data_IF_524899933064
#
_entry.id   IF_524899933064
#
_cell.length_a   1.000
_cell.length_b   1.000
_cell.length_c   1.000
_cell.angle_alpha   90.00
_cell.angle_beta   90.00
_cell.angle_gamma   90.00
#
_symmetry.space_group_name_H-M   'P 1'
#
loop_
_entity.id
_entity.type
_entity.pdbx_description
1 polymer ?
#
# COMPACT_ATOMS: atom_id res chain seq x y z
N UNK A 1 -3.83 -47.60 21.34
CA UNK A 1 -4.13 -46.07 22.53
C UNK A 1 -3.16 -44.86 21.61
N UNK A 2 -3.60 -44.27 20.59
CA UNK A 2 -2.88 -42.82 20.28
C UNK A 2 -2.72 -41.64 20.70
N UNK A 3 -2.61 -40.83 21.60
CA UNK A 3 -3.00 -39.99 22.51
C UNK A 3 -2.50 -38.44 21.27
N UNK A 4 -3.48 -38.16 20.82
CA UNK A 4 -3.63 -36.83 19.91
C UNK A 4 -3.21 -35.85 20.98
N UNK A 5 -1.94 -35.03 20.57
CA UNK A 5 -2.03 -33.83 21.34
C UNK A 5 -2.39 -32.60 21.10
N UNK A 6 -3.44 -32.01 21.40
CA UNK A 6 -4.16 -30.64 20.77
C UNK A 6 -3.22 -29.51 20.91
N UNK A 7 -2.64 -29.45 20.02
CA UNK A 7 -2.05 -27.65 20.37
C UNK A 7 -3.08 -26.22 20.73
N UNK A 8 -3.20 -25.74 21.39
CA UNK A 8 -4.09 -24.42 21.20
C UNK A 8 -3.69 -23.48 19.95
N UNK A 9 -4.61 -23.56 19.18
CA UNK A 9 -4.10 -22.75 17.80
C UNK A 9 -4.61 -21.49 18.45
N UNK A 10 -3.58 -20.20 18.33
CA UNK A 10 -3.71 -19.21 19.48
C UNK A 10 -4.77 -18.35 18.31
N UNK A 11 -5.59 -18.04 18.11
CA UNK A 11 -6.30 -16.76 17.58
C UNK A 11 -5.36 -15.73 17.60
N UNK A 12 -4.78 -15.84 16.77
CA UNK A 12 -3.79 -14.74 15.84
C UNK A 12 -5.27 -13.38 15.54
N UNK A 13 -5.08 -12.26 16.67
CA UNK A 13 -5.64 -11.18 16.33
C UNK A 13 -5.62 -10.47 15.58
N UNK A 14 -6.73 -10.41 13.95
CA UNK A 14 -7.18 -9.61 12.96
C UNK A 14 -6.28 -8.37 12.95
N UNK A 15 -5.50 -7.73 13.61
CA UNK A 15 -4.90 -6.45 14.75
C UNK A 15 -3.76 -6.09 13.89
N UNK A 16 -3.12 -7.07 12.85
CA UNK A 16 -1.56 -6.96 12.22
C UNK A 16 -1.60 -4.95 12.34
N UNK A 17 -2.56 -4.59 11.70
CA UNK A 17 -2.42 -3.11 11.80
C UNK A 17 -2.71 -2.29 13.40
N UNK A 18 -3.10 -2.89 13.91
CA UNK A 18 -2.95 -2.49 15.79
C UNK A 18 -1.79 -2.46 16.19
N UNK A 19 -1.18 -3.89 15.72
CA UNK A 19 0.21 -3.63 16.45
C UNK A 19 1.22 -3.25 16.34
N UNK A 20 1.21 -2.45 14.72
CA UNK A 20 2.40 -1.68 14.11
C UNK A 20 1.92 -0.22 15.06
N UNK A 21 0.61 0.10 15.43
CA UNK A 21 0.05 1.55 16.04
C UNK A 21 0.65 1.34 17.26
N UNK A 22 0.43 0.19 18.42
CA UNK A 22 0.34 0.50 19.54
C UNK A 22 2.06 0.99 20.61
N UNK A 23 3.03 0.80 19.57
CA UNK A 23 4.31 1.23 19.82
C UNK A 23 5.16 2.10 19.39
N UNK A 24 4.53 3.03 19.05
CA UNK A 24 5.57 4.55 18.64
C UNK A 24 5.86 4.81 19.92
N UNK A 25 7.38 5.36 20.48
CA UNK A 25 7.77 5.56 21.67
C UNK A 25 7.03 6.93 22.02
N UNK A 26 6.10 6.84 23.01
CA UNK A 26 5.91 8.33 23.62
C UNK A 26 7.10 9.22 23.84
N UNK A 27 7.34 10.42 23.48
CA UNK A 27 7.92 11.50 24.20
C UNK A 27 7.43 11.00 25.75
N UNK A 28 8.50 11.36 26.80
CA UNK A 28 8.35 11.22 28.20
C UNK A 28 7.69 12.72 28.49
N UNK A 29 7.16 12.46 29.67
CA UNK A 29 6.38 13.15 30.76
C UNK A 29 7.78 14.37 31.08
N UNK A 30 6.97 15.36 30.55
CA UNK A 30 7.83 16.68 31.12
C UNK A 30 6.58 17.08 32.44
N UNK A 31 7.27 17.39 33.75
CA UNK A 31 6.71 17.59 34.96
C UNK A 31 6.34 19.23 34.93
N UNK A 32 5.15 19.69 35.42
CA UNK A 32 4.77 20.28 35.54
C UNK A 32 5.26 21.29 37.21
N UNK A 33 5.39 22.63 36.67
CA UNK A 33 5.02 23.57 38.02
C UNK A 33 4.33 24.79 37.06
N UNK A 34 3.70 25.05 37.80
CA UNK A 34 2.83 26.54 37.78
C UNK A 34 3.30 27.74 38.51
N UNK A 35 3.22 28.71 38.11
CA UNK A 35 3.57 29.75 38.59
C UNK A 35 2.75 31.04 37.58
N UNK A 36 1.53 31.60 38.04
CA UNK A 36 0.61 32.61 37.40
C UNK A 36 1.88 33.67 37.62
N UNK A 37 1.48 34.65 36.15
CA UNK A 37 1.21 36.43 36.20
C UNK A 37 0.01 37.17 35.07
N UNK A 38 -0.31 38.00 35.51
CA UNK A 38 -0.75 38.39 35.18
C UNK A 38 -0.18 39.58 34.29
N UNK A 39 -0.99 40.41 33.55
CA UNK A 39 -0.54 41.08 31.85
C UNK A 39 -0.42 42.29 32.25
N UNK A 40 0.59 43.24 31.42
CA UNK A 40 1.03 44.67 31.19
C UNK A 40 0.69 45.05 29.36
N UNK A 41 -0.10 45.91 29.73
CA UNK A 41 -0.52 47.23 28.87
C UNK A 41 0.43 47.86 27.51
N UNK A 42 -0.29 47.99 26.57
CA UNK A 42 -0.39 48.97 25.54
C UNK A 42 1.32 49.69 25.56
N UNK A 43 1.65 49.60 24.25
CA UNK A 43 2.33 50.90 23.87
C UNK A 43 1.77 51.06 22.31
N UNK A 44 1.14 51.59 21.34
CA UNK A 44 1.42 52.37 20.04
C UNK A 44 2.01 53.51 19.70
N UNK A 45 2.52 53.26 18.32
CA UNK A 45 3.37 53.91 18.23
C UNK A 45 3.61 54.15 16.29
N UNK A 46 2.60 55.02 15.91
CA UNK A 46 2.53 55.50 14.14
C UNK A 46 3.93 56.40 13.60
N UNK A 47 3.98 55.70 12.65
CA UNK A 47 4.01 56.94 11.49
C UNK A 47 4.56 56.83 10.08
N UNK A 48 4.19 56.66 8.81
CA UNK A 48 4.25 56.49 7.84
C UNK A 48 5.17 58.06 7.16
N UNK A 49 5.52 58.14 5.70
CA UNK A 49 5.97 57.32 4.75
C UNK A 49 6.92 58.61 3.93
N UNK A 50 6.95 57.12 2.60
CA UNK A 50 7.72 57.54 2.07
C UNK A 50 7.68 56.86 0.33
N UNK A 51 7.08 57.58 -0.43
CA UNK A 51 6.79 56.99 -1.66
C UNK A 51 8.16 57.41 -2.64
N UNK A 52 8.46 56.54 -3.32
CA UNK A 52 9.25 56.87 -4.69
C UNK A 52 8.73 55.95 -5.65
N UNK A 53 8.36 56.60 -6.57
CA UNK A 53 8.02 56.40 -7.67
C UNK A 53 9.05 55.85 -8.52
N UNK A 54 8.56 54.95 -9.07
CA UNK A 54 9.78 54.26 -10.29
C UNK A 54 8.93 53.82 -11.70
N UNK A 55 9.20 54.31 -12.59
CA UNK A 55 8.91 53.93 -13.61
C UNK A 55 8.85 52.88 -14.46
N UNK A 56 7.44 52.62 -14.87
CA UNK A 56 7.05 51.69 -15.63
C UNK A 56 7.46 51.41 -17.14
N UNK A 57 8.57 50.09 -17.30
CA UNK A 57 9.21 50.20 -18.45
C UNK A 57 7.81 48.81 -19.10
N UNK A 58 7.32 49.09 -20.36
CA UNK A 58 6.36 48.28 -20.73
C UNK A 58 7.14 47.24 -21.17
N UNK A 59 7.36 45.54 -21.05
CA UNK A 59 7.63 44.38 -21.48
C UNK A 59 6.62 44.19 -22.05
N UNK A 60 6.65 43.63 -23.34
CA UNK A 60 6.12 43.26 -24.14
C UNK A 60 6.00 41.45 -23.51
N UNK A 61 4.97 40.88 -24.28
CA UNK A 61 4.67 39.49 -23.78
C UNK A 61 5.80 38.43 -24.07
N UNK A 62 6.52 37.77 -23.55
CA UNK A 62 7.48 36.72 -23.31
C UNK A 62 6.08 35.59 -23.56
N UNK A 63 6.27 35.16 -24.80
CA UNK A 63 5.70 34.18 -25.72
C UNK A 63 6.47 33.36 -24.61
N UNK A 64 6.04 32.29 -23.48
CA UNK A 64 6.69 31.22 -22.46
C UNK A 64 6.28 29.74 -23.66
N UNK A 65 7.58 30.03 -24.35
CA UNK A 65 7.85 28.11 -24.50
C UNK A 65 7.25 27.32 -24.05
N UNK A 66 5.89 26.06 -24.13
CA UNK A 66 6.25 25.24 -22.92
C UNK A 66 7.40 23.92 -22.83
N UNK A 67 7.60 24.25 -21.86
CA UNK A 67 8.94 23.53 -21.12
C UNK A 67 8.22 22.43 -21.23
N UNK A 68 9.37 21.27 -22.25
CA UNK A 68 9.39 20.43 -22.60
C UNK A 68 8.82 19.83 -21.32
N UNK A 69 7.86 19.39 -20.62
CA UNK A 69 8.07 18.01 -19.39
C UNK A 69 8.73 16.86 -19.46
N UNK A 70 9.71 16.42 -19.07
CA UNK A 70 10.67 15.48 -19.14
C UNK A 70 9.65 14.44 -18.84
N UNK A 71 9.87 13.40 -20.01
CA UNK A 71 9.11 12.38 -19.99
C UNK A 71 9.83 11.41 -18.80
N UNK A 72 8.80 11.17 -18.10
CA UNK A 72 9.02 10.70 -16.68
C UNK A 72 9.30 9.37 -16.62
N UNK A 73 9.58 8.29 -17.38
CA UNK A 73 9.89 6.76 -18.01
C UNK A 73 10.85 6.47 -19.40
N UNK A 74 11.86 6.54 -18.82
CA UNK A 74 13.20 5.98 -19.49
C UNK A 74 12.54 3.96 -19.69
N UNK A 75 12.53 4.23 -20.36
CA UNK A 75 12.31 2.77 -21.44
C UNK A 75 12.82 1.55 -20.16
N UNK A 76 12.45 0.47 -19.52
CA UNK A 76 13.24 -0.19 -18.69
C UNK A 76 13.41 -1.81 -20.09
N UNK A 77 14.64 -2.09 -19.92
CA UNK A 77 14.97 -3.93 -20.27
C UNK A 77 14.23 -4.15 -19.13
N UNK A 78 13.25 -5.19 -19.70
CA UNK A 78 12.43 -6.28 -18.73
C UNK A 78 13.37 -7.37 -18.32
N UNK A 79 14.27 -7.89 -19.05
CA UNK A 79 15.02 -8.68 -18.57
C UNK A 79 16.27 -8.35 -17.64
N UNK A 80 16.47 -7.11 -17.32
CA UNK A 80 17.13 -6.64 -16.26
C UNK A 80 16.73 -5.76 -15.03
N UNK A 81 15.58 -5.61 -15.14
CA UNK A 81 14.35 -4.95 -14.24
C UNK A 81 14.07 -5.80 -12.87
N UNK A 82 14.93 -5.30 -11.82
CA UNK A 82 14.83 -6.23 -10.39
C UNK A 82 13.72 -6.16 -9.83
N UNK A 83 12.93 -7.05 -9.88
CA UNK A 83 11.05 -6.61 -9.46
C UNK A 83 11.26 -7.29 -7.81
N UNK A 84 11.46 -6.92 -6.47
CA UNK A 84 11.31 -8.09 -5.36
C UNK A 84 9.44 -7.80 -5.09
N UNK A 85 9.04 -9.30 -5.04
CA UNK A 85 7.70 -9.65 -4.81
C UNK A 85 7.55 -10.40 -3.14
N UNK A 86 6.77 -9.15 -2.35
CA UNK A 86 7.61 -9.28 -1.41
C UNK A 86 5.88 -9.94 -1.17
N UNK A 87 6.08 -11.36 -0.35
CA UNK A 87 4.89 -12.17 0.13
C UNK A 87 4.57 -11.26 1.50
N UNK A 88 3.29 -10.86 2.05
CA UNK A 88 3.14 -10.48 3.47
C UNK A 88 2.62 -11.20 4.08
N UNK A 89 3.35 -10.89 5.57
CA UNK A 89 3.29 -12.04 6.70
C UNK A 89 4.52 -12.52 6.66
N UNK A 90 4.18 -14.24 7.97
CA UNK A 90 4.77 -15.44 7.48
C UNK A 90 4.13 -16.24 7.99
N UNK A 91 4.54 -17.40 7.75
CA UNK A 91 4.41 -18.70 8.52
C UNK A 91 4.52 -18.58 10.31
N UNK A 92 5.01 -17.85 10.69
CA UNK A 92 4.89 -17.76 12.31
C UNK A 92 4.23 -16.26 12.78
N UNK A 93 3.81 -15.76 11.75
CA UNK A 93 2.90 -14.69 11.98
C UNK A 93 1.87 -14.10 11.00
N UNK A 94 0.50 -15.21 10.58
CA UNK A 94 -0.23 -15.33 9.53
C UNK A 94 -0.93 -14.49 9.14
N UNK A 95 -0.83 -13.23 9.67
CA UNK A 95 -1.68 -12.06 9.37
C UNK A 95 -3.65 -12.33 9.42
N UNK A 96 -3.97 -11.89 9.14
CA UNK A 96 -5.71 -12.22 8.71
C UNK A 96 -5.83 -13.65 9.00
N UNK A 97 -7.48 -13.76 9.63
CA UNK A 97 -7.25 -14.97 9.18
C UNK A 97 -8.23 -14.89 8.27
N UNK A 98 -8.86 -15.55 7.62
CA UNK A 98 -10.32 -15.74 6.70
C UNK A 98 -11.73 -16.10 7.21
N UNK A 99 -13.06 -15.60 6.62
CA UNK A 99 -13.72 -16.37 6.77
C UNK A 99 -13.85 -17.34 6.86
N UNK A 100 -13.24 -18.64 6.15
CA UNK A 100 -13.03 -20.05 6.76
C UNK A 100 -11.70 -20.72 7.30
N UNK A 101 -11.01 -19.62 8.33
CA UNK A 101 -9.89 -20.12 8.75
C UNK A 101 -8.74 -20.62 8.20
N UNK A 102 -8.64 -19.71 7.30
CA UNK A 102 -7.21 -20.20 6.37
C UNK A 102 -6.41 -18.69 6.58
N UNK A 103 -5.08 -18.88 6.82
CA UNK A 103 -4.21 -17.48 7.03
C UNK A 103 -4.10 -16.71 5.70
N UNK A 104 -3.91 -15.72 5.87
CA UNK A 104 -3.83 -14.49 4.93
C UNK A 104 -2.17 -15.00 4.26
N UNK A 105 -1.37 -15.35 4.72
CA UNK A 105 -0.32 -15.84 3.93
C UNK A 105 0.07 -16.90 3.27
N UNK A 106 -1.11 -17.71 3.70
CA UNK A 106 -1.49 -18.63 1.98
C UNK A 106 -2.09 -18.09 1.48
N UNK A 107 -2.78 -16.95 0.93
CA UNK A 107 -3.36 -16.21 -0.18
C UNK A 107 -2.08 -15.86 -0.61
N UNK A 108 -1.48 -14.74 0.16
CA UNK A 108 -0.65 -13.96 -0.27
C UNK A 108 0.80 -15.02 -0.93
N UNK A 109 0.91 -16.01 -0.35
CA UNK A 109 1.86 -16.78 -1.10
C UNK A 109 1.81 -17.56 -2.26
N UNK A 110 0.49 -17.78 -2.61
CA UNK A 110 0.00 -18.52 -3.75
C UNK A 110 0.27 -17.67 -4.74
N UNK A 111 -0.48 -16.18 -4.45
CA UNK A 111 -0.92 -15.66 -5.44
C UNK A 111 0.53 -14.75 -6.22
N UNK A 112 1.21 -14.37 -4.71
CA UNK A 112 2.76 -14.13 -5.34
C UNK A 112 3.67 -14.88 -5.83
N UNK A 113 3.34 -16.43 -5.80
CA UNK A 113 4.14 -17.09 -6.82
C UNK A 113 3.54 -16.89 -8.28
N UNK A 114 2.39 -17.06 -8.13
CA UNK A 114 1.64 -16.95 -9.60
C UNK A 114 2.19 -15.56 -10.36
N UNK A 115 2.07 -14.70 -9.98
CA UNK A 115 2.80 -13.19 -10.47
C UNK A 115 4.05 -13.42 -10.71
N UNK A 116 4.88 -13.97 -9.89
CA UNK A 116 6.28 -14.16 -10.49
C UNK A 116 6.42 -15.08 -11.55
N UNK A 117 5.51 -16.52 -11.83
CA UNK A 117 5.56 -16.93 -12.73
C UNK A 117 5.33 -16.19 -14.33
N UNK A 118 4.24 -15.77 -14.01
CA UNK A 118 3.82 -14.58 -15.37
C UNK A 118 4.65 -13.28 -14.98
N UNK A 119 5.29 -12.89 -14.27
CA UNK A 119 6.43 -11.72 -15.03
C UNK A 119 7.66 -12.12 -15.19
N UNK A 120 7.94 -13.50 -14.81
CA UNK A 120 8.95 -14.73 -15.50
C UNK A 120 8.83 -14.48 -17.05
N UNK A 121 7.52 -15.34 -17.45
CA UNK A 121 7.69 -15.72 -18.78
C UNK A 121 7.09 -14.28 -19.75
N UNK A 122 6.66 -12.96 -18.46
CA UNK A 122 6.76 -11.74 -19.81
C UNK A 122 8.12 -11.12 -19.53
N UNK A 123 9.22 -12.06 -19.23
CA UNK A 123 10.16 -11.30 -19.96
C UNK A 123 11.68 -10.90 -18.35
N UNK A 124 10.43 -10.70 -17.37
CA UNK A 124 11.22 -9.99 -16.14
C UNK A 124 11.66 -10.92 -15.32
N UNK A 125 12.74 -11.46 -16.07
CA UNK A 125 13.98 -12.69 -15.55
C UNK A 125 14.40 -12.11 -14.07
N UNK A 126 14.55 -11.29 -13.77
CA UNK A 126 15.25 -10.59 -12.51
C UNK A 126 14.07 -10.60 -11.25
N UNK A 127 13.03 -11.10 -11.48
CA UNK A 127 11.74 -10.68 -10.36
C UNK A 127 11.99 -12.11 -9.65
N UNK A 128 12.08 -11.49 -8.37
CA UNK A 128 12.24 -12.34 -6.89
C UNK A 128 11.87 -12.44 -6.22
N UNK A 129 10.95 -13.55 -5.42
CA UNK A 129 10.32 -14.12 -4.10
C UNK A 129 10.72 -13.40 -3.00
N UNK A 130 10.15 -13.02 -2.68
CA UNK A 130 11.23 -12.41 -1.09
C UNK A 130 9.54 -13.09 0.15
N UNK A 131 9.95 -14.18 0.62
CA UNK A 131 9.54 -14.70 1.84
C UNK A 131 10.41 -14.71 2.76
N UNK A 132 9.87 -14.34 4.25
CA UNK A 132 10.78 -14.06 5.60
C UNK A 132 10.28 -15.13 6.08
N UNK A 133 10.89 -15.15 7.55
CA UNK A 133 10.21 -15.54 8.76
C UNK A 133 10.28 -14.75 9.72
N UNK A 134 9.57 -15.15 10.58
CA UNK A 134 9.93 -14.48 11.73
C UNK A 134 8.26 -14.17 12.34
N UNK A 135 8.46 -13.53 13.93
CA UNK A 135 7.46 -12.67 14.29
C UNK A 135 7.34 -11.12 13.90
N UNK A 136 6.15 -11.05 13.20
CA UNK A 136 5.50 -9.48 12.22
C UNK A 136 6.86 -8.73 12.67
N UNK A 137 6.99 -7.89 13.67
CA UNK A 137 7.62 -6.80 13.35
C UNK A 137 9.17 -7.32 13.20
N UNK A 138 10.00 -7.96 13.06
CA UNK A 138 11.19 -8.59 12.55
C UNK A 138 11.31 -8.73 11.50
N UNK A 139 10.43 -9.31 10.78
CA UNK A 139 9.83 -9.33 9.59
C UNK A 139 9.76 -8.53 8.44
N UNK A 140 9.06 -7.94 9.20
CA UNK A 140 8.78 -6.27 8.52
C UNK A 140 10.56 -5.60 8.53
N UNK A 141 11.52 -5.26 9.27
CA UNK A 141 12.67 -4.74 8.81
C UNK A 141 13.39 -5.85 8.32
N UNK A 142 13.32 -7.17 7.80
CA UNK A 142 14.06 -8.01 7.43
C UNK A 142 13.70 -7.59 5.78
N UNK A 143 11.96 -7.24 5.55
CA UNK A 143 11.47 -7.26 4.27
C UNK A 143 12.70 -5.94 3.61
N UNK A 144 12.69 -5.18 4.53
CA UNK A 144 13.43 -3.68 3.74
C UNK A 144 14.72 -3.90 3.73
N UNK A 145 15.15 -4.87 4.11
CA UNK A 145 16.93 -4.85 4.29
C UNK A 145 17.02 -5.44 2.98
N UNK A 146 16.32 -7.14 2.83
CA UNK A 146 16.31 -8.00 1.95
C UNK A 146 16.31 -7.06 0.60
N UNK A 147 15.22 -6.14 0.60
CA UNK A 147 14.67 -5.51 -1.29
C UNK A 147 15.93 -4.32 -1.15
N UNK A 148 16.69 -3.92 0.02
CA UNK A 148 17.53 -2.92 -0.88
C UNK A 148 18.71 -3.52 -0.77
N UNK A 149 18.93 -4.60 -0.24
CA UNK A 149 20.42 -5.01 -0.44
C UNK A 149 20.50 -5.72 -2.12
N UNK A 150 19.27 -6.07 -2.45
CA UNK A 150 19.29 -6.45 -3.74
C UNK A 150 18.88 -5.56 -5.10
N UNK A 151 19.39 -4.29 -4.50
CA UNK A 151 19.02 -3.30 -5.18
C UNK A 151 18.07 -3.22 -6.27
N UNK A 152 16.32 -3.62 -5.53
CA UNK A 152 15.35 -3.73 -6.69
C UNK A 152 15.05 -2.42 -7.05
N UNK A 153 14.61 -2.47 -8.74
CA UNK A 153 14.13 -1.62 -9.09
C UNK A 153 12.35 -1.42 -8.74
N UNK A 154 11.99 -1.81 -8.55
CA UNK A 154 10.58 -2.07 -8.01
C UNK A 154 10.23 -2.90 -6.89
N UNK A 155 9.77 -2.48 -5.72
CA UNK A 155 8.97 -3.45 -4.59
C UNK A 155 7.73 -3.38 -4.76
N UNK A 156 6.92 -4.50 -5.15
CA UNK A 156 5.32 -4.83 -4.44
C UNK A 156 5.50 -6.05 -3.51
N UNK A 157 4.48 -5.11 -2.56
CA UNK A 157 3.76 -6.23 -1.44
C UNK A 157 2.90 -6.90 -1.63
N UNK A 158 2.43 -7.87 -1.26
CA UNK A 158 0.88 -8.77 -1.70
C UNK A 158 0.35 -9.65 -0.75
N UNK A 159 -0.54 -8.85 -0.32
CA UNK A 159 -1.64 -9.08 0.19
C UNK A 159 -3.42 -9.32 0.22
N UNK A 160 -3.78 -9.58 1.14
CA UNK A 160 -5.15 -9.94 1.25
C UNK A 160 -5.95 -9.62 2.23
N UNK A 161 -6.88 -8.51 2.39
CA UNK A 161 -7.35 -7.12 3.59
C UNK A 161 -8.43 -8.14 4.25
N UNK A 162 -8.37 -7.69 5.28
CA UNK A 162 -9.32 -7.78 6.50
C UNK A 162 -9.52 -6.50 7.10
N UNK A 163 -10.63 -6.72 8.14
CA UNK A 163 -11.23 -5.02 8.80
C UNK A 163 -11.14 -5.37 10.01
N UNK A 164 -11.27 -3.81 10.85
CA UNK A 164 -10.97 -4.48 12.42
C UNK A 164 -12.04 -5.09 12.96
N UNK A 165 -11.88 -5.63 13.82
CA UNK A 165 -12.61 -6.91 14.51
C UNK A 165 -13.62 -6.79 15.04
N UNK A 166 -13.55 -4.96 15.50
CA UNK A 166 -15.17 -4.96 15.86
C UNK A 166 -16.11 -4.61 14.69
N UNK A 167 -15.92 -5.06 12.91
CA UNK A 167 -16.58 -5.31 12.28
C UNK A 167 -16.89 -6.61 11.43
N UNK A 168 -16.42 -7.31 12.47
CA UNK A 168 -16.69 -8.55 11.91
C UNK A 168 -18.09 -9.56 12.82
N UNK A 169 -18.43 -10.25 12.26
CA UNK A 169 -19.31 -11.19 12.77
C UNK A 169 -19.57 -12.27 12.44
N UNK A 170 -19.85 -13.36 13.96
CA UNK A 170 -19.36 -14.30 14.63
C UNK A 170 -20.24 -15.72 13.20
N UNK A 171 -19.70 -16.22 12.91
CA UNK A 171 -20.29 -17.90 12.28
C UNK A 171 -19.33 -19.07 12.84
N UNK A 172 -20.11 -20.03 12.15
CA UNK A 172 -18.83 -21.15 12.43
C UNK A 172 -18.95 -21.67 10.90
N UNK A 173 -18.17 -22.24 10.75
CA UNK A 173 -17.71 -23.08 9.60
C UNK A 173 -16.86 -24.50 10.35
N UNK A 174 -17.54 -25.77 9.21
CA UNK A 174 -17.20 -26.80 9.66
C UNK A 174 -17.16 -27.18 11.09
N UNK A 175 -17.73 -26.56 11.76
CA UNK A 175 -18.14 -26.69 13.29
C UNK A 175 -16.84 -26.12 14.47
N UNK A 176 -16.20 -25.22 13.07
CA UNK A 176 -15.23 -24.15 14.15
C UNK A 176 -15.50 -23.06 14.00
N UNK A 177 -15.48 -21.97 15.05
CA UNK A 177 -15.70 -20.94 15.20
C UNK A 177 -14.74 -20.01 14.44
N UNK A 178 -15.51 -18.64 13.62
CA UNK A 178 -14.91 -18.08 12.46
C UNK A 178 -15.32 -16.30 12.46
N UNK A 179 -14.86 -16.16 11.86
CA UNK A 179 -15.30 -14.55 11.86
C UNK A 179 -15.81 -14.24 10.01
N UNK A 180 -16.43 -13.33 9.80
CA UNK A 180 -16.76 -13.09 8.10
C UNK A 180 -17.28 -11.16 8.47
N UNK A 181 -16.95 -10.54 7.98
CA UNK A 181 -18.01 -9.65 7.32
C UNK A 181 -18.17 -9.61 5.02
N UNK A 182 -19.44 -9.59 5.14
CA UNK A 182 -19.82 -9.57 4.16
C UNK A 182 -20.23 -8.11 3.33
N UNK A 183 -19.46 -7.32 4.17
CA UNK A 183 -20.12 -5.46 3.92
C UNK A 183 -18.79 -5.22 3.02
N UNK A 184 -17.73 -5.95 3.09
CA UNK A 184 -16.39 -5.32 2.59
C UNK A 184 -15.75 -6.73 1.48
N UNK A 185 -15.71 -5.54 0.20
CA UNK A 185 -14.76 -6.33 -0.95
C UNK A 185 -14.09 -5.40 -1.44
N UNK A 186 -13.07 -6.26 -2.12
CA UNK A 186 -12.78 -5.61 -3.61
C UNK A 186 -11.22 -5.16 -2.64
N UNK A 187 -10.14 -4.62 -3.99
CA UNK A 187 -9.03 -4.93 -4.05
C UNK A 187 -8.76 -3.07 -3.38
N UNK A 188 -7.34 -2.81 -2.70
CA UNK A 188 -6.89 -1.57 -2.27
C UNK A 188 -5.11 -1.40 -2.69
N UNK A 189 -4.47 -0.35 -3.56
CA UNK A 189 -3.21 -0.63 -3.69
C UNK A 189 -2.96 0.61 -2.95
N UNK A 190 -1.62 0.52 -1.92
CA UNK A 190 -0.91 1.37 -1.00
C UNK A 190 0.66 2.03 -1.43
N UNK A 191 0.30 3.19 -1.37
CA UNK A 191 1.45 3.75 -1.70
C UNK A 191 2.25 4.53 -0.12
N UNK A 192 3.08 5.52 -0.08
CA UNK A 192 3.80 5.85 1.22
C UNK A 192 4.32 7.74 0.55
N UNK A 193 3.88 8.80 1.31
CA UNK A 193 4.25 9.82 0.66
C UNK A 193 5.99 10.19 1.13
N UNK A 194 6.19 9.36 2.24
CA UNK A 194 7.45 8.96 2.82
C UNK A 194 8.35 8.21 2.40
N UNK A 195 8.01 7.31 0.74
CA UNK A 195 8.97 6.72 0.66
C UNK A 195 9.65 7.76 -0.47
N UNK A 196 11.01 7.83 -0.62
CA UNK A 196 11.71 8.75 -1.07
C UNK A 196 12.02 8.43 -3.06
N UNK A 197 11.13 7.75 -3.30
CA UNK A 197 10.71 7.66 -4.71
C UNK A 197 8.97 7.75 -4.82
N UNK A 198 8.30 8.35 -4.25
CA UNK A 198 7.01 8.34 -4.03
C UNK A 198 6.04 8.48 -5.43
N UNK A 199 6.78 9.71 -6.05
CA UNK A 199 6.19 9.61 -7.34
C UNK A 199 6.23 8.34 -8.65
N UNK A 200 7.14 7.77 -8.89
CA UNK A 200 7.67 6.72 -9.04
C UNK A 200 6.21 5.43 -8.98
N UNK A 201 6.01 5.78 -7.27
CA UNK A 201 5.61 4.36 -6.72
C UNK A 201 4.17 4.96 -7.08
N UNK A 202 3.69 5.67 -6.73
CA UNK A 202 2.19 6.51 -7.16
C UNK A 202 1.86 5.90 -8.58
N UNK A 203 2.87 6.23 -9.70
CA UNK A 203 2.38 5.71 -11.26
C UNK A 203 2.39 4.57 -11.23
N UNK A 204 3.20 3.87 -10.45
CA UNK A 204 3.19 2.15 -10.68
C UNK A 204 1.85 1.75 -10.52
N UNK A 205 1.19 2.24 -8.88
CA UNK A 205 0.26 1.49 -8.56
C UNK A 205 -0.83 1.91 -9.20
N UNK A 206 -0.75 3.22 -9.33
CA UNK A 206 -2.04 3.79 -10.64
C UNK A 206 -2.36 3.05 -11.96
N UNK A 207 -1.14 2.35 -12.23
CA UNK A 207 -1.28 1.45 -13.41
C UNK A 207 -1.70 0.24 -12.63
N UNK A 208 -1.14 -0.07 -11.72
CA UNK A 208 -2.36 -1.64 -11.25
C UNK A 208 -3.39 -1.83 -10.79
N UNK A 209 -4.03 -0.37 -10.16
CA UNK A 209 -5.34 -0.51 -10.05
C UNK A 209 -6.11 -0.14 -11.17
N UNK A 210 -5.46 0.86 -12.41
CA UNK A 210 -6.25 0.73 -14.05
C UNK A 210 -6.57 -0.94 -14.36
N UNK A 211 -5.30 -1.23 -14.22
CA UNK A 211 -5.31 -2.77 -15.05
C UNK A 211 -6.11 -3.67 -13.91
N UNK A 212 -6.28 -3.75 -12.84
CA UNK A 212 -7.26 -4.37 -12.02
C UNK A 212 -8.54 -3.88 -12.11
N UNK A 213 -8.74 -2.81 -12.25
CA UNK A 213 -10.20 -2.03 -12.98
C UNK A 213 -10.82 -2.73 -13.93
N UNK A 214 -9.97 -2.71 -15.36
CA UNK A 214 -10.03 -3.36 -16.70
C UNK A 214 -10.34 -4.94 -17.10
N UNK A 215 -9.55 -5.67 -15.67
CA UNK A 215 -10.21 -7.00 -15.56
C UNK A 215 -11.73 -7.07 -14.82
N UNK A 216 -12.33 -6.01 -14.58
CA UNK A 216 -13.52 -6.00 -14.20
C UNK A 216 -14.02 -6.09 -12.41
N UNK A 217 -12.10 -5.86 -11.99
CA UNK A 217 -12.23 -6.14 -9.89
C UNK A 217 -12.75 -4.25 -9.72
N UNK A 218 -13.26 -4.44 -8.50
CA UNK A 218 -13.63 -3.30 -7.70
C UNK A 218 -12.85 -3.03 -7.03
N UNK A 219 -12.43 -1.64 -6.72
CA UNK A 219 -11.77 -1.24 -5.50
C UNK A 219 -12.75 -1.12 -4.24
N UNK A 220 -12.06 -1.26 -3.04
CA UNK A 220 -12.54 -1.51 -1.51
C UNK A 220 -12.72 0.19 -1.33
N UNK A 221 -14.04 0.19 -0.94
CA UNK A 221 -13.92 1.94 -0.81
C UNK A 221 -14.24 2.09 1.13
N UNK A 222 -14.12 1.23 1.19
CA UNK A 222 -14.02 1.38 3.43
C UNK A 222 -13.32 2.14 4.10
N UNK A 223 -11.92 2.26 3.46
CA UNK A 223 -10.93 2.65 4.09
C UNK A 223 -10.77 4.12 4.10
N UNK A 224 -12.32 4.99 3.05
CA UNK A 224 -12.54 6.33 3.39
C UNK A 224 -13.59 6.70 4.34
N UNK A 225 -14.46 5.53 4.59
CA UNK A 225 -15.65 5.78 5.55
C UNK A 225 -15.45 6.00 7.17
N UNK A 226 -16.18 6.71 8.15
CA UNK A 226 -16.06 6.83 9.13
C UNK A 226 -15.61 5.67 10.16
N UNK A 227 -16.08 4.62 9.68
CA UNK A 227 -16.53 2.97 10.26
C UNK A 227 -14.78 2.96 10.75
N UNK A 228 -14.44 2.85 9.44
CA UNK A 228 -13.23 2.90 9.98
C UNK A 228 -11.96 2.90 10.87
N UNK A 229 -12.58 4.45 11.25
CA UNK A 229 -12.13 5.00 12.60
C UNK A 229 -10.47 5.32 12.13
N UNK A 230 -9.46 4.50 13.12
CA UNK A 230 -7.65 5.47 12.89
C UNK A 230 -7.81 4.00 11.47
N UNK A 231 -8.08 3.14 11.03
CA UNK A 231 -7.77 2.37 10.02
C UNK A 231 -7.81 3.87 8.32
N UNK A 232 -8.54 4.69 8.67
CA UNK A 232 -9.04 5.25 7.73
C UNK A 232 -7.75 6.02 6.66
N UNK A 233 -7.49 5.40 5.18
CA UNK A 233 -6.53 5.68 4.83
C UNK A 233 -6.94 7.26 3.44
N UNK A 234 -5.90 8.21 3.16
CA UNK A 234 -6.66 9.10 2.01
C UNK A 234 -6.35 8.22 0.98
N UNK A 235 -7.88 8.61 0.45
CA UNK A 235 -7.97 8.07 -0.87
C UNK A 235 -7.15 8.83 -2.23
N UNK A 236 -6.09 8.74 -2.88
CA UNK A 236 -5.16 9.24 -3.59
C UNK A 236 -5.68 9.37 -4.93
N UNK A 237 -6.56 8.15 -5.47
CA UNK A 237 -6.86 7.96 -6.84
C UNK A 237 -8.34 7.23 -6.83
N UNK A 238 -9.15 7.75 -7.26
CA UNK A 238 -10.44 7.43 -6.92
C UNK A 238 -10.64 6.74 -8.48
N UNK A 239 -10.34 6.96 -9.11
CA UNK A 239 -10.57 5.64 -10.42
C UNK A 239 -9.71 4.70 -10.21
N UNK A 240 -8.67 4.02 -9.67
CA UNK A 240 -7.97 2.95 -9.83
C UNK A 240 -7.46 2.33 -8.10
N UNK A 241 -8.47 3.40 -7.32
CA UNK A 241 -8.57 2.81 -5.65
C UNK A 241 -6.87 2.69 -5.10
N UNK A 242 -5.99 4.02 -5.60
CA UNK A 242 -4.80 4.56 -4.93
C UNK A 242 -5.03 4.94 -3.48
N UNK A 243 -4.72 4.68 -2.14
CA UNK A 243 -4.47 4.85 -0.64
C UNK A 243 -2.65 5.30 -0.64
N UNK A 244 -3.16 6.42 0.47
CA UNK A 244 -1.44 6.54 1.12
C UNK A 244 -2.08 6.12 2.24
N UNK A 245 -0.63 5.11 2.84
CA UNK A 245 -0.48 4.47 4.33
C UNK A 245 1.00 4.62 4.73
N UNK A 246 1.36 5.93 4.62
CA UNK A 246 2.95 6.69 5.36
C UNK A 246 3.28 5.96 6.43
N UNK A 247 2.30 5.64 7.18
CA UNK A 247 3.08 4.90 8.69
C UNK A 247 3.92 3.29 8.08
N UNK A 248 3.41 2.26 6.88
CA UNK A 248 3.75 1.54 6.83
C UNK A 248 5.01 1.57 6.42
N UNK A 249 6.12 0.71 7.29
CA UNK A 249 7.01 0.40 7.24
C UNK A 249 8.11 -0.25 6.13
N UNK A 250 7.22 -0.82 5.38
CA UNK A 250 7.69 -1.41 3.73
C UNK A 250 7.60 -0.88 2.62
N UNK A 251 6.46 0.31 2.86
CA UNK A 251 6.44 1.32 2.23
C UNK A 251 7.21 2.19 1.50
N UNK A 252 7.61 2.72 3.41
CA UNK A 252 8.00 4.03 3.78
C UNK A 252 10.02 4.14 3.59
N UNK A 253 10.03 2.70 3.96
CA UNK A 253 12.04 2.63 4.45
C UNK A 253 12.56 1.58 3.38
N UNK A 254 11.63 0.67 1.90
CA UNK A 254 12.15 0.82 1.14
C UNK A 254 12.92 1.81 0.01
N UNK A 255 14.14 1.44 -0.59
CA UNK A 255 14.95 2.75 -1.16
C UNK A 255 14.17 2.92 -2.67
N UNK A 256 13.35 2.10 -3.27
CA UNK A 256 12.95 1.76 -4.26
C UNK A 256 11.44 2.51 -4.68
N UNK A 257 11.09 2.65 -5.59
CA UNK A 257 9.43 2.99 -5.57
C UNK A 257 9.48 1.73 -5.04
N UNK A 258 8.14 1.71 -4.68
CA UNK A 258 7.52 0.64 -3.51
C UNK A 258 5.88 0.96 -3.25
N UNK A 259 5.12 -0.18 -3.50
CA UNK A 259 3.14 -0.51 -3.51
C UNK A 259 3.04 -1.31 -2.45
N UNK A 260 2.11 -2.08 -2.20
CA UNK A 260 1.30 -2.73 -1.54
C UNK A 260 -0.20 -3.06 -2.13
N UNK A 261 -0.44 -3.90 -2.82
CA UNK A 261 -1.59 -4.53 -3.20
C UNK A 261 -2.10 -5.64 -2.12
N UNK A 262 -3.17 -4.92 -1.50
CA UNK A 262 -4.68 -5.76 -0.87
C UNK A 262 -5.48 -6.23 -1.90
N UNK A 263 -5.11 -7.44 -2.30
CA UNK A 263 -5.69 -8.53 -3.76
C UNK A 263 -6.84 -8.31 -3.54
N UNK A 264 -7.84 -8.27 -2.33
CA UNK A 264 -9.23 -8.59 -1.91
C UNK A 264 -9.55 -9.06 -0.95
N UNK A 265 -10.65 -8.89 -0.14
CA UNK A 265 -11.11 -9.14 1.21
C UNK A 265 -11.19 -10.83 1.27
N UNK A 266 -10.66 -11.18 2.18
CA UNK A 266 -10.71 -12.55 2.96
C UNK A 266 -11.26 -13.06 4.03
N UNK A 267 -12.16 -11.71 4.38
CA UNK A 267 -13.15 -11.74 5.80
C UNK A 267 -14.89 -11.42 4.91
N UNK A 268 -14.50 -11.66 3.71
CA UNK A 268 -16.11 -11.98 3.18
C UNK A 268 -16.01 -13.44 2.54
N UNK A 269 -17.22 -14.12 2.69
CA UNK A 269 -17.08 -15.13 2.61
C UNK A 269 -17.41 -15.77 0.81
N UNK A 270 -18.02 -14.84 0.13
CA UNK A 270 -18.25 -15.04 -1.26
C UNK A 270 -16.59 -14.17 -2.07
N UNK A 271 -15.94 -13.77 -1.87
CA UNK A 271 -14.50 -12.86 -2.01
C UNK A 271 -13.19 -14.25 -2.01
N UNK A 272 -13.81 -14.39 -0.81
CA UNK A 272 -12.19 -15.21 -0.53
C UNK A 272 -12.50 -16.32 -1.09
N UNK A 273 -13.76 -17.65 -1.52
CA UNK A 273 -13.54 -18.45 -2.53
C UNK A 273 -13.50 -18.31 -3.68
N UNK A 274 -13.47 -16.89 -4.25
CA UNK A 274 -12.63 -16.27 -5.54
C UNK A 274 -10.84 -16.06 -5.28
N UNK A 275 -10.70 -15.45 -4.46
CA UNK A 275 -9.29 -15.11 -3.85
C UNK A 275 -8.38 -16.68 -3.94
N UNK A 276 -8.90 -17.62 -3.54
CA UNK A 276 -9.05 -18.88 -3.32
C UNK A 276 -8.75 -19.83 -4.82
N UNK A 277 -9.71 -19.22 -5.80
CA UNK A 277 -9.19 -20.06 -6.90
C UNK A 277 -8.39 -19.68 -8.13
N UNK A 278 -7.65 -20.61 -8.86
CA UNK A 278 -7.00 -20.26 -9.54
C UNK A 278 -6.71 -18.95 -11.10
N UNK A 279 -8.41 -19.01 -11.32
CA UNK A 279 -8.78 -18.36 -12.10
C UNK A 279 -8.67 -16.87 -11.72
N UNK A 280 -8.98 -16.37 -10.47
CA UNK A 280 -8.85 -14.89 -9.64
C UNK A 280 -7.77 -14.75 -10.17
N UNK A 281 -6.53 -15.37 -9.51
CA UNK A 281 -5.27 -15.51 -9.49
C UNK A 281 -4.32 -15.33 -10.65
N UNK A 282 -4.88 -15.97 -11.79
CA UNK A 282 -4.54 -15.57 -13.13
C UNK A 282 -4.82 -14.12 -13.67
N UNK A 283 -6.58 -13.66 -13.23
CA UNK A 283 -6.78 -12.27 -13.62
C UNK A 283 -6.03 -11.10 -12.70
N UNK A 284 -6.17 -11.13 -11.71
CA UNK A 284 -4.98 -10.70 -10.76
C UNK A 284 -3.80 -10.33 -11.14
N UNK A 285 -2.74 -11.92 -11.38
CA UNK A 285 -1.64 -11.81 -11.86
C UNK A 285 -1.30 -11.09 -13.33
N UNK A 286 -2.32 -11.46 -14.52
CA UNK A 286 -2.06 -10.56 -15.44
C UNK A 286 -2.46 -9.28 -15.56
N UNK A 287 -3.30 -8.75 -14.74
CA UNK A 287 -3.42 -7.07 -14.31
C UNK A 287 -1.66 -7.06 -13.80
N UNK A 288 -1.45 -7.50 -12.87
CA UNK A 288 -0.50 -7.32 -12.24
C UNK A 288 1.10 -6.70 -13.58
N UNK A 289 1.16 -7.90 -14.65
CA UNK A 289 2.29 -8.16 -15.34
C UNK A 289 1.79 -7.37 -16.23
N UNK A 290 0.67 -6.70 -17.00
CA UNK A 290 -0.05 -5.71 -17.50
C UNK A 290 0.57 -4.33 -17.39
N UNK A 291 0.53 -4.51 -15.80
CA UNK A 291 0.50 -2.47 -15.44
C UNK A 291 2.39 -2.47 -15.30
N UNK A 292 2.96 -4.15 -14.83
CA UNK A 292 4.57 -4.05 -15.26
C UNK A 292 5.32 -3.50 -16.44
N UNK A 293 4.71 -3.92 -17.27
CA UNK A 293 5.02 -3.90 -19.09
C UNK A 293 4.83 -2.26 -19.24
N UNK A 294 3.24 -1.66 -18.73
CA UNK A 294 3.54 -0.10 -18.91
C UNK A 294 4.36 0.38 -18.51
N UNK A 295 4.70 0.20 -17.30
CA UNK A 295 5.38 0.99 -16.26
C UNK A 295 7.09 0.79 -16.61
N UNK A 296 7.28 0.00 -17.53
CA UNK A 296 8.95 -0.74 -18.28
C UNK A 296 8.67 -0.07 -19.85
N UNK A 297 7.87 0.38 -20.12
CA UNK A 297 7.35 0.62 -21.94
C UNK A 297 6.54 1.91 -21.60
N UNK A 298 6.07 2.73 -20.65
CA UNK A 298 4.74 3.43 -21.58
C UNK A 298 4.87 4.12 -22.56
N UNK A 299 3.43 3.65 -23.53
CA UNK A 299 3.16 4.20 -24.38
C UNK A 299 3.12 5.57 -24.38
N UNK A 300 3.08 6.76 -25.60
CA UNK A 300 2.68 8.00 -25.62
C UNK A 300 1.47 7.92 -26.00
N UNK A 301 0.56 8.89 -24.45
CA UNK A 301 -0.47 9.22 -24.43
C UNK A 301 -0.72 9.73 -26.07
N UNK A 302 -1.43 9.00 -26.86
CA UNK A 302 -2.11 9.29 -27.94
C UNK A 302 -3.84 10.39 -27.83
N UNK A 303 -2.89 11.85 -27.29
CA UNK A 303 -3.64 12.94 -27.86
C UNK A 303 -3.76 13.28 -29.32
N UNK A 304 -5.27 12.41 -29.17
CA UNK A 304 -5.70 12.86 -30.58
C UNK A 304 -5.69 14.24 -31.27
N UNK A 305 -5.67 14.20 -32.57
CA UNK A 305 -6.02 15.77 -33.41
C UNK A 305 -6.27 16.60 -32.67
N UNK A 306 -5.91 17.62 -32.17
CA UNK A 306 -6.63 19.04 -32.01
C UNK A 306 -8.21 19.37 -32.58
#
# INVERSE_FOLDING_TARGET
MAASVFLPIAVSDAGWLSDILKNSPTHGKSPTHITSRKPATLAKRAASPNLHTAKLAALGPAVLKPSASKSLAAKCDPSKFRVVLDVGHTADSEGATSARNVAEFVFNLRLAQRIEEKLKADGFRETRLLVTKGKARPSLVKRVVAANELHADLFLSIHHDSVPNSLLENWEFEGRKSHFSDRFSGYSVFVSHNNPDFKTSLAFAELVGKEMKAQGLQYAQQYTQAIMGRYQHPLLNKETGVYSYDQLKVLRSTRMPAALLEAGSIINRDEELKMDSPERRDIISNAVATAMKEFCDPQPVFLGPP
#
